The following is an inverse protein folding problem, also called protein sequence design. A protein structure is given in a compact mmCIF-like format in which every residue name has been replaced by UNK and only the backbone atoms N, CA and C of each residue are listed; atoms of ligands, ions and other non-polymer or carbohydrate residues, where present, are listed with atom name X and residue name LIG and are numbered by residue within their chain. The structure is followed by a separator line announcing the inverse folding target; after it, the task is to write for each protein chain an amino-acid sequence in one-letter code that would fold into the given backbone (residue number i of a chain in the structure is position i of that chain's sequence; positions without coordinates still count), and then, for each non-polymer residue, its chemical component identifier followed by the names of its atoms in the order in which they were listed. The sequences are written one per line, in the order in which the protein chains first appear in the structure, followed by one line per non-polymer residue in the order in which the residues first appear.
data_IF_263383923417
#
_entry.id   IF_263383923417
#
_cell.length_a   1.000
_cell.length_b   1.000
_cell.length_c   1.000
_cell.angle_alpha   90.00
_cell.angle_beta   90.00
_cell.angle_gamma   90.00
#
_symmetry.space_group_name_H-M   'P 1'
#
loop_
_entity.id
_entity.type
_entity.pdbx_description
1 polymer ?
#
# COMPACT_ATOMS: atom_id res chain seq x y z
N UNK A 1 -8.79 18.29 -9.83
CA UNK A 1 -8.02 18.56 -9.32
C UNK A 1 -6.91 17.59 -9.62
N UNK A 2 -5.46 17.44 -10.75
CA UNK A 2 -4.16 16.84 -11.12
C UNK A 2 -3.51 16.54 -9.56
N UNK A 3 -3.31 15.23 -9.11
CA UNK A 3 -2.57 15.16 -7.98
C UNK A 3 -1.26 14.28 -8.95
N UNK A 4 0.16 15.12 -8.29
CA UNK A 4 1.08 14.24 -8.95
C UNK A 4 1.46 13.02 -8.44
N UNK A 5 1.87 12.02 -9.63
CA UNK A 5 2.05 10.92 -9.42
C UNK A 5 0.32 9.93 -9.76
N UNK A 6 -0.74 10.28 -9.93
CA UNK A 6 -1.57 10.24 -10.38
C UNK A 6 -2.33 10.01 -11.81
N UNK A 7 -2.39 8.96 -12.23
CA UNK A 7 -2.79 9.38 -13.90
C UNK A 7 -3.73 10.07 -13.98
N UNK A 8 -4.23 11.10 -15.40
CA UNK A 8 -4.82 11.58 -15.55
C UNK A 8 -5.70 10.61 -16.88
N UNK A 9 -7.23 10.74 -15.95
CA UNK A 9 -8.08 9.69 -17.33
C UNK A 9 -7.90 10.64 -18.32
N UNK A 10 -7.52 9.92 -19.60
CA UNK A 10 -7.25 10.87 -20.53
C UNK A 10 -9.00 10.26 -21.57
N UNK A 11 -9.40 9.27 -21.12
CA UNK A 11 -10.63 8.63 -21.77
C UNK A 11 -11.45 7.86 -21.30
N UNK A 12 -12.55 7.57 -21.26
CA UNK A 12 -13.56 6.85 -20.14
C UNK A 12 -14.74 5.96 -21.23
N UNK A 13 -14.65 5.18 -21.08
CA UNK A 13 -16.28 4.08 -21.91
C UNK A 13 -16.29 3.12 -21.47
N UNK A 14 -17.32 2.65 -22.66
CA UNK A 14 -18.24 1.32 -22.25
C UNK A 14 -18.85 0.49 -23.17
N UNK A 15 -18.23 -0.50 -23.51
CA UNK A 15 -18.88 -1.56 -24.60
C UNK A 15 -19.99 -2.41 -23.84
N UNK A 16 -20.59 -3.43 -24.72
CA UNK A 16 -21.62 -4.39 -24.44
C UNK A 16 -20.80 -5.49 -23.19
N UNK A 17 -19.52 -5.67 -23.10
CA UNK A 17 -19.00 -6.43 -21.73
C UNK A 17 -17.51 -5.75 -21.85
N UNK A 18 -17.67 -4.78 -21.85
CA UNK A 18 -15.83 -3.95 -21.25
C UNK A 18 -16.12 -2.37 -20.61
N UNK A 19 -16.11 -2.45 -19.54
CA UNK A 19 -15.51 -0.77 -18.90
C UNK A 19 -14.10 -0.46 -19.59
N UNK A 20 -13.98 0.81 -20.52
CA UNK A 20 -12.80 1.29 -20.83
C UNK A 20 -12.64 2.30 -20.36
N UNK A 21 -11.31 2.13 -19.74
CA UNK A 21 -10.52 3.36 -18.96
C UNK A 21 -9.50 3.40 -19.49
N UNK A 22 -8.49 4.91 -20.37
CA UNK A 22 -7.79 5.14 -21.22
C UNK A 22 -6.71 6.58 -20.44
N UNK A 23 -5.56 5.71 -20.25
CA UNK A 23 -4.47 6.39 -19.06
C UNK A 23 -3.46 6.62 -20.03
N UNK A 24 -2.21 7.68 -19.04
CA UNK A 24 -1.34 7.69 -20.21
C UNK A 24 -0.47 6.40 -19.91
N UNK A 25 0.42 5.94 -20.82
CA UNK A 25 1.21 5.07 -21.17
C UNK A 25 2.70 5.21 -20.31
N UNK A 26 2.61 4.52 -19.23
CA UNK A 26 3.74 4.51 -18.23
C UNK A 26 4.99 3.98 -18.53
N UNK A 27 5.93 4.25 -17.32
CA UNK A 27 6.74 3.21 -17.55
C UNK A 27 7.01 2.00 -16.44
N UNK A 28 8.24 1.48 -16.34
CA UNK A 28 8.05 -0.29 -15.42
C UNK A 28 7.45 0.28 -14.15
N UNK A 29 6.81 -0.81 -13.50
CA UNK A 29 6.65 -1.01 -12.19
C UNK A 29 7.88 -1.13 -11.16
N UNK A 30 7.69 -0.97 -10.32
CA UNK A 30 8.38 -1.02 -9.17
C UNK A 30 8.97 -2.52 -8.71
N UNK A 31 8.11 -3.10 -9.06
CA UNK A 31 8.38 -4.76 -8.67
C UNK A 31 9.31 -5.02 -10.03
N UNK A 32 8.79 -4.49 -11.10
CA UNK A 32 9.47 -5.27 -12.73
C UNK A 32 11.25 -4.46 -12.54
N UNK A 33 11.14 -3.17 -12.02
CA UNK A 33 12.98 -2.72 -11.55
C UNK A 33 13.52 -3.52 -10.42
N UNK A 34 12.91 -3.46 -9.80
CA UNK A 34 13.36 -4.31 -8.10
C UNK A 34 14.14 -5.78 -8.91
N UNK A 35 13.20 -6.30 -9.82
CA UNK A 35 13.80 -7.32 -10.56
C UNK A 35 14.82 -7.12 -11.25
N UNK A 36 15.30 -6.15 -11.84
CA UNK A 36 16.24 -5.99 -13.00
C UNK A 36 17.11 -5.47 -11.93
N UNK A 37 16.93 -4.82 -11.09
CA UNK A 37 18.02 -4.55 -10.44
C UNK A 37 18.38 -5.30 -9.71
N UNK A 38 18.52 -6.72 -9.85
CA UNK A 38 19.14 -8.39 -8.88
C UNK A 38 18.51 -8.21 -7.19
N UNK A 39 16.57 -7.66 -7.56
CA UNK A 39 16.24 -7.70 -6.45
C UNK A 39 17.02 -6.72 -5.45
N UNK A 40 17.37 -5.75 -5.92
CA UNK A 40 18.14 -4.96 -4.14
C UNK A 40 17.51 -2.98 -5.12
N UNK A 41 17.81 -2.81 -3.84
CA UNK A 41 17.55 -1.40 -4.09
C UNK A 41 18.15 -0.54 -3.31
N UNK A 42 19.07 0.70 -3.25
CA UNK A 42 20.11 0.94 -2.16
C UNK A 42 19.12 1.94 -1.20
N UNK A 43 19.74 2.44 -0.38
CA UNK A 43 18.92 3.25 0.89
C UNK A 43 18.30 4.61 0.27
N UNK A 44 19.26 5.02 -0.89
CA UNK A 44 18.59 6.16 -1.06
C UNK A 44 17.36 6.23 -2.27
N UNK A 45 17.28 5.58 -2.79
CA UNK A 45 15.90 4.89 -3.73
C UNK A 45 14.66 4.44 -2.67
N UNK A 46 15.15 3.85 -1.40
CA UNK A 46 14.26 3.56 -0.43
C UNK A 46 13.85 4.65 0.02
N UNK A 47 14.59 5.38 0.36
CA UNK A 47 14.11 7.05 0.68
C UNK A 47 13.02 7.86 -0.25
N UNK A 48 13.51 7.93 -1.25
CA UNK A 48 13.06 8.96 -2.44
C UNK A 48 11.89 8.17 -2.87
N UNK A 49 11.21 6.87 -2.80
CA UNK A 49 10.21 6.22 -2.91
C UNK A 49 9.36 6.09 -1.82
N UNK A 50 9.72 5.95 -0.83
CA UNK A 50 9.29 6.28 0.62
C UNK A 50 8.33 7.86 0.85
N UNK A 51 8.66 8.49 0.50
CA UNK A 51 8.58 10.38 0.49
C UNK A 51 7.57 9.77 -0.36
N UNK A 52 7.61 9.41 -1.96
CA UNK A 52 7.07 9.99 -2.86
C UNK A 52 5.30 9.24 -2.99
N UNK A 53 5.83 7.50 -2.35
CA UNK A 53 4.25 6.85 -2.06
C UNK A 53 3.72 7.44 -1.30
N UNK A 54 4.06 7.96 0.16
CA UNK A 54 3.61 8.65 0.97
C UNK A 54 2.76 9.76 0.94
N UNK A 55 3.52 10.82 -0.02
CA UNK A 55 2.26 11.78 -1.29
C UNK A 55 1.64 11.68 -1.45
N UNK A 56 1.53 10.29 -2.62
CA UNK A 56 0.41 9.28 -2.96
C UNK A 56 -0.37 9.53 -2.33
N UNK A 57 -0.19 8.37 -1.18
CA UNK A 57 -1.36 8.10 -0.28
C UNK A 57 -2.38 9.06 0.56
N UNK A 58 -1.26 10.25 0.90
CA UNK A 58 -1.70 11.63 1.54
C UNK A 58 -2.96 12.22 0.69
N UNK A 59 -2.37 12.41 -0.82
CA UNK A 59 -3.33 13.02 -2.17
C UNK A 59 -4.95 12.33 -1.82
N UNK A 60 -4.99 10.66 -2.00
CA UNK A 60 -5.87 10.06 -2.26
C UNK A 60 -6.77 10.54 -0.82
N UNK A 61 -5.98 10.08 0.21
CA UNK A 61 -6.80 9.99 1.39
C UNK A 61 -7.36 11.38 1.80
N UNK A 62 -6.71 12.51 1.37
CA UNK A 62 -7.34 13.97 1.06
C UNK A 62 -8.81 14.16 0.21
N UNK A 63 -8.84 12.76 -0.70
CA UNK A 63 -9.59 12.62 -1.27
C UNK A 63 -11.14 11.79 -1.02
N UNK A 64 -10.80 11.31 0.35
CA UNK A 64 -11.83 10.78 0.95
C UNK A 64 -11.74 9.07 0.50
N UNK A 65 -10.60 8.69 -0.17
CA UNK A 65 -10.59 7.26 -1.07
C UNK A 65 -9.17 6.88 -0.51
N UNK A 66 -9.26 5.32 -0.11
CA UNK A 66 -8.73 4.18 0.05
C UNK A 66 -8.29 3.35 -0.88
N UNK A 67 -7.11 3.22 -0.84
CA UNK A 67 -6.80 2.17 -2.13
C UNK A 67 -7.00 0.79 -1.90
N UNK A 68 -7.24 -0.30 -1.10
CA UNK A 68 -7.31 -1.79 -0.66
C UNK A 68 -5.60 -2.46 -1.32
N UNK A 69 -5.20 -1.84 -2.13
CA UNK A 69 -4.41 -2.51 -3.05
C UNK A 69 -3.06 -2.08 -3.22
N UNK A 70 -2.55 -1.43 -2.35
CA UNK A 70 -1.13 -0.96 -1.91
C UNK A 70 -0.08 -2.50 -2.05
N UNK A 71 0.76 -1.99 -3.47
CA UNK A 71 2.21 -3.44 -3.93
C UNK A 71 2.99 -2.66 -5.09
N UNK A 72 3.98 -3.26 -4.66
CA UNK A 72 5.40 -3.00 -5.81
C UNK A 72 4.85 -2.95 -6.93
N UNK A 73 3.96 -3.17 -7.80
CA UNK A 73 3.27 -3.43 -8.95
C UNK A 73 2.15 -2.43 -9.54
N UNK A 74 1.69 -1.45 -8.22
CA UNK A 74 1.00 -0.69 -8.88
C UNK A 74 1.06 0.44 -8.43
N UNK A 75 3.01 0.52 -8.14
CA UNK A 75 3.73 2.12 -8.58
C UNK A 75 4.30 2.00 -9.67
N UNK A 76 4.26 2.83 -11.11
CA UNK A 76 4.91 2.98 -12.05
C UNK A 76 5.71 4.17 -12.01
N UNK A 77 7.09 3.89 -12.53
CA UNK A 77 7.71 5.43 -12.75
C UNK A 77 6.64 5.57 -14.28
N UNK A 78 6.91 7.71 -13.69
CA UNK A 78 7.09 7.73 -15.58
C UNK A 78 7.68 7.26 -16.35
N UNK A 79 6.89 7.58 -17.57
CA UNK A 79 7.30 7.23 -19.28
C UNK A 79 8.65 8.71 -19.45
N UNK A 80 8.48 9.49 -19.28
CA UNK A 80 8.87 11.05 -19.75
C UNK A 80 9.43 11.30 -18.73
N UNK A 81 9.13 11.07 -17.81
CA UNK A 81 9.78 11.38 -16.10
C UNK A 81 9.81 10.26 -14.93
N UNK A 82 11.31 9.38 -15.01
CA UNK A 82 11.28 8.67 -14.29
C UNK A 82 11.51 9.17 -13.09
N UNK A 83 11.75 9.76 -12.82
CA UNK A 83 11.92 10.58 -11.32
C UNK A 83 10.44 10.76 -10.32
N UNK A 84 9.64 10.55 -11.44
CA UNK A 84 7.75 10.52 -10.77
C UNK A 84 7.75 8.84 -10.63
N UNK A 85 6.45 9.22 -9.48
CA UNK A 85 6.24 7.74 -9.34
C UNK A 85 4.75 8.00 -9.34
N UNK A 86 3.94 7.02 -10.00
CA UNK A 86 2.58 7.10 -10.27
C UNK A 86 1.94 5.86 -9.65
N UNK A 87 1.28 6.15 -9.11
CA UNK A 87 -0.22 4.93 -8.24
C UNK A 87 -1.09 4.71 -9.02
N UNK A 88 -1.10 3.35 -9.45
CA UNK A 88 -2.36 3.34 -10.62
C UNK A 88 -3.46 2.00 -9.76
N UNK A 89 -4.19 1.37 -10.56
CA UNK A 89 -5.01 0.73 -10.57
C UNK A 89 -6.08 1.02 -9.11
N UNK A 90 -7.20 1.70 -9.49
CA UNK A 90 -7.99 1.91 -8.59
C UNK A 90 -9.19 1.07 -8.76
N UNK A 91 -9.26 -0.17 -8.99
CA UNK A 91 -10.20 -0.94 -8.90
C UNK A 91 -10.56 -1.53 -8.11
N UNK A 92 -10.15 -1.78 -7.34
CA UNK A 92 -10.47 -2.02 -5.54
C UNK A 92 -10.83 -0.92 -4.57
N UNK A 93 -10.39 0.72 -4.59
CA UNK A 93 -10.02 1.58 -4.26
C UNK A 93 -12.24 1.51 -3.41
N UNK A 94 -12.10 2.25 -2.44
CA UNK A 94 -13.41 2.89 -1.52
C UNK A 94 -12.94 4.11 -0.96
N UNK A 95 -14.35 5.01 -1.27
CA UNK A 95 -14.63 5.90 -0.13
C UNK A 95 -14.25 5.41 1.76
N UNK A 96 -13.23 6.20 2.19
CA UNK A 96 -13.50 5.76 3.35
C UNK A 96 -14.56 6.62 4.92
N UNK A 97 -14.65 7.93 3.71
CA UNK A 97 -15.72 8.99 4.67
C UNK A 97 -17.09 8.59 3.31
N UNK A 98 -18.18 8.79 4.43
CA UNK A 98 -19.97 9.26 3.62
C UNK A 98 -19.52 10.56 3.16
N UNK A 99 -20.39 10.35 1.60
CA UNK A 99 -20.24 11.71 0.67
C UNK A 99 -21.27 12.18 1.26
N UNK A 100 -22.36 11.64 2.22
CA UNK A 100 -23.79 12.72 2.70
C UNK A 100 -23.27 13.44 4.06
N UNK A 101 -22.74 12.49 4.65
CA UNK A 101 -22.42 13.20 6.36
C UNK A 101 -20.43 13.63 6.23
N UNK A 102 -20.23 13.21 5.45
CA UNK A 102 -18.84 13.31 6.04
C UNK A 102 -18.06 12.48 6.97
N UNK A 103 -18.52 11.96 7.55
CA UNK A 103 -18.02 10.93 8.55
C UNK A 103 -17.43 10.07 8.05
N UNK A 104 -16.56 9.14 9.11
CA UNK A 104 -15.99 8.32 8.40
C UNK A 104 -16.81 7.06 8.65
N UNK A 105 -16.49 6.14 7.69
CA UNK A 105 -17.23 4.63 8.05
C UNK A 105 -16.53 3.79 9.24
N UNK A 106 -17.84 2.98 9.62
CA UNK A 106 -17.59 2.53 11.05
C UNK A 106 -16.90 0.86 10.99
N UNK A 107 -15.84 0.73 12.16
CA UNK A 107 -15.18 0.09 11.54
C UNK A 107 -16.37 -1.75 12.15
N UNK A 108 -15.84 -2.25 11.25
CA UNK A 108 -17.15 -3.46 10.61
C UNK A 108 -16.11 -4.56 10.36
N UNK A 109 -16.85 -5.65 9.68
CA UNK A 109 -16.32 -7.09 9.29
C UNK A 109 -17.37 -7.19 7.80
N UNK A 110 -16.32 -7.37 6.44
CA UNK A 110 -17.31 -7.61 5.23
C UNK A 110 -17.03 -9.14 5.08
N UNK A 111 -16.54 -9.92 5.89
CA UNK A 111 -15.98 -10.77 5.49
C UNK A 111 -15.22 -11.44 4.38
N UNK A 112 -14.82 -10.68 3.70
CA UNK A 112 -14.01 -10.69 2.45
C UNK A 112 -12.69 -9.80 2.72
N UNK A 113 -11.71 -10.96 2.16
CA UNK A 113 -10.08 -10.09 1.80
C UNK A 113 -10.18 -9.55 0.61
N UNK A 114 -9.51 -8.29 0.84
CA UNK A 114 -9.38 -7.18 0.22
C UNK A 114 -7.93 -6.65 -0.39
N UNK A 115 -7.70 -7.30 -1.66
CA UNK A 115 -6.17 -6.61 -1.43
C UNK A 115 -5.25 -7.67 -1.97
N UNK A 116 -4.02 -7.72 -2.24
CA UNK A 116 -2.94 -8.88 -2.59
C UNK A 116 -2.49 -9.16 -0.76
N UNK A 117 -2.18 -11.03 -0.35
CA UNK A 117 -2.01 -11.12 0.92
C UNK A 117 -0.94 -10.66 1.15
N UNK A 118 0.05 -10.84 0.72
CA UNK A 118 1.40 -10.50 0.47
C UNK A 118 1.70 -9.16 1.56
N UNK A 119 0.91 -8.37 0.42
CA UNK A 119 1.32 -7.14 1.20
C UNK A 119 -0.14 -6.51 2.27
N UNK A 120 -0.92 -6.76 2.00
CA UNK A 120 -2.42 -6.61 2.85
C UNK A 120 -2.45 -6.26 4.45
N UNK A 121 -2.81 -5.55 5.18
CA UNK A 121 -3.14 -5.26 6.70
C UNK A 121 -3.06 -6.58 7.43
N UNK A 122 -3.30 -6.96 8.36
CA UNK A 122 -4.00 -7.94 9.27
C UNK A 122 -5.45 -7.46 9.15
N UNK A 123 -5.80 -6.99 9.52
CA UNK A 123 -7.33 -6.20 9.03
C UNK A 123 -7.93 -6.62 8.08
N UNK A 124 -7.11 -6.09 6.74
CA UNK A 124 -7.94 -7.09 5.52
C UNK A 124 -8.20 -8.20 5.29
N UNK A 125 -6.68 -8.97 5.75
CA UNK A 125 -7.04 -10.38 6.10
C UNK A 125 -7.58 -11.12 6.53
N UNK A 126 -8.42 -10.62 7.77
CA UNK A 126 -9.74 -11.13 8.45
C UNK A 126 -10.72 -10.93 7.91
N UNK A 127 -11.05 -9.80 7.14
CA UNK A 127 -11.87 -9.18 6.38
C UNK A 127 -12.59 -8.02 6.74
N UNK A 128 -11.74 -7.33 7.64
CA UNK A 128 -12.42 -6.09 8.32
C UNK A 128 -12.64 -5.19 7.26
N UNK A 129 -13.25 -3.89 7.77
CA UNK A 129 -13.10 -2.68 7.35
C UNK A 129 -11.68 -1.95 6.95
N UNK A 130 -11.34 -1.57 6.12
CA UNK A 130 -10.07 -0.59 5.79
C UNK A 130 -9.94 0.68 5.77
N UNK A 131 -9.41 1.48 6.95
CA UNK A 131 -8.72 2.82 6.63
C UNK A 131 -7.27 3.00 6.00
N UNK A 132 -7.39 4.41 6.25
CA UNK A 132 -6.22 5.24 5.69
C UNK A 132 -4.92 4.22 6.39
N UNK A 133 -5.32 3.66 7.52
CA UNK A 133 -3.90 3.17 8.12
C UNK A 133 -3.48 1.36 7.09
N UNK A 134 -4.73 1.16 6.89
CA UNK A 134 -4.18 -0.80 6.13
C UNK A 134 -3.51 -0.14 4.96
N UNK A 135 -4.19 0.67 4.12
CA UNK A 135 -2.70 1.65 2.96
C UNK A 135 -1.34 1.38 3.56
N UNK A 136 -1.13 2.36 4.77
CA UNK A 136 0.33 2.32 5.33
C UNK A 136 0.28 1.45 5.79
N UNK A 137 0.09 0.22 6.27
CA UNK A 137 0.58 -0.73 6.75
C UNK A 137 1.16 -1.57 5.93
N UNK A 138 0.61 -1.73 4.55
CA UNK A 138 0.62 -2.16 3.12
C UNK A 138 2.48 -1.88 2.45
N UNK A 139 1.89 -0.52 2.71
CA UNK A 139 3.52 0.30 2.34
C UNK A 139 4.30 -0.38 3.27
N UNK A 140 4.27 0.07 4.56
CA UNK A 140 5.27 -0.59 5.44
C UNK A 140 5.73 -1.78 4.90
N UNK A 141 4.82 -3.08 4.70
CA UNK A 141 5.24 -4.31 4.31
C UNK A 141 6.45 -4.17 2.79
N UNK A 142 5.85 -3.55 2.15
CA UNK A 142 6.25 -3.50 0.57
C UNK A 142 7.88 -2.48 1.01
N UNK A 143 7.95 -1.81 1.67
CA UNK A 143 9.56 -1.23 1.92
C UNK A 143 10.37 -2.45 2.93
N UNK A 144 9.73 -3.16 3.69
CA UNK A 144 10.91 -4.13 4.32
C UNK A 144 11.09 -5.34 3.15
N UNK A 145 9.95 -5.50 2.36
CA UNK A 145 10.48 -6.03 1.39
C UNK A 145 11.32 -5.96 0.44
N UNK A 146 11.58 -5.06 0.33
CA UNK A 146 12.16 -4.36 -1.03
C UNK A 146 13.88 -4.14 -0.54
N UNK A 147 14.03 -4.20 1.15
CA UNK A 147 15.32 -3.99 2.00
C UNK A 147 15.44 -5.67 2.40
N UNK A 148 14.70 -6.41 2.35
CA UNK A 148 15.07 -7.96 3.06
C UNK A 148 14.83 -8.77 2.18
N UNK A 149 14.01 -8.68 0.71
CA UNK A 149 14.07 -9.94 0.08
C UNK A 149 12.57 -10.62 0.03
N UNK A 150 12.30 -10.70 1.22
CA UNK A 150 11.34 -11.29 1.81
C UNK A 150 10.12 -10.80 3.14
N UNK A 151 9.09 -11.67 2.62
CA UNK A 151 7.98 -11.21 4.03
C UNK A 151 8.08 -12.89 4.84
N UNK A 152 7.94 -12.58 5.98
CA UNK A 152 7.83 -14.04 6.84
C UNK A 152 6.53 -14.89 6.43
N UNK A 153 5.53 -14.41 5.76
CA UNK A 153 4.63 -15.22 5.92
C UNK A 153 4.39 -15.41 4.28
N UNK A 154 5.41 -14.65 3.47
CA UNK A 154 5.13 -14.76 1.73
C UNK A 154 5.17 -16.57 1.22
N UNK A 155 5.25 -17.43 2.27
CA UNK A 155 5.96 -18.85 1.44
C UNK A 155 4.90 -20.08 2.43
N UNK A 156 3.86 -19.11 3.42
CA UNK A 156 2.83 -20.06 4.13
C UNK A 156 1.88 -21.12 3.03
N UNK A 157 2.62 -22.53 3.34
CA UNK A 157 1.98 -23.35 2.62
C UNK A 157 0.52 -23.86 3.51
N UNK A 158 -0.28 -23.95 2.83
CA UNK A 158 -1.94 -24.83 3.58
C UNK A 158 -2.66 -25.44 2.20
N UNK A 159 -3.36 -26.88 3.38
CA UNK A 159 -3.79 -27.40 1.82
C UNK A 159 -5.12 -26.62 1.84
N UNK A 160 -5.78 -25.65 2.61
CA UNK A 160 -6.87 -25.06 2.26
C UNK A 160 -6.69 -23.73 2.49
N UNK A 161 -7.34 -22.84 1.97
CA UNK A 161 -7.14 -21.47 1.73
C UNK A 161 -7.26 -20.36 2.74
N UNK A 162 -8.45 -21.00 3.60
CA UNK A 162 -8.88 -20.18 4.80
C UNK A 162 -7.94 -20.55 5.93
N UNK A 163 -7.23 -21.53 6.27
CA UNK A 163 -6.12 -22.04 6.81
C UNK A 163 -5.12 -21.28 6.61
N UNK A 164 -4.52 -20.91 5.45
CA UNK A 164 -3.53 -20.08 4.74
C UNK A 164 -4.05 -19.05 5.37
N UNK A 165 -4.92 -18.17 4.94
CA UNK A 165 -5.10 -17.04 5.74
C UNK A 165 -5.54 -16.84 6.97
N UNK A 166 -5.69 -17.62 8.14
CA UNK A 166 -5.96 -17.46 9.22
C UNK A 166 -4.26 -17.41 9.96
N UNK A 167 -3.55 -18.51 8.94
CA UNK A 167 -2.02 -18.29 9.62
C UNK A 167 -1.45 -17.37 9.27
N UNK A 168 -1.45 -16.58 8.07
CA UNK A 168 -0.89 -15.45 7.62
C UNK A 168 -1.12 -14.21 8.80
N UNK A 169 -2.59 -14.15 9.02
CA UNK A 169 -3.17 -12.60 10.01
C UNK A 169 -2.91 -13.47 11.18
N UNK A 170 -2.25 -14.14 11.75
CA UNK A 170 -2.20 -14.46 13.01
C UNK A 170 -0.25 -14.79 13.06
N UNK A 171 0.29 -15.01 11.92
CA UNK A 171 2.08 -14.03 11.97
C UNK A 171 1.96 -12.52 11.96
N UNK A 172 0.83 -11.53 11.09
CA UNK A 172 1.08 -10.26 10.83
C UNK A 172 0.40 -9.30 12.26
N UNK A 173 -0.11 -10.57 12.89
CA UNK A 173 -0.52 -9.96 14.07
C UNK A 173 0.06 -9.81 15.17
N UNK A 174 1.04 -11.00 15.19
CA UNK A 174 1.53 -11.29 16.55
C UNK A 174 3.41 -11.28 16.57
N UNK A 175 3.69 -10.92 14.95
CA UNK A 175 5.02 -10.56 14.63
C UNK A 175 5.15 -9.13 15.33
N UNK A 176 6.51 -9.18 16.55
CA UNK A 176 7.06 -8.24 17.01
C UNK A 176 7.66 -7.56 16.05
N UNK A 177 7.17 -5.58 15.85
CA UNK A 177 7.66 -4.75 15.00
C UNK A 177 9.23 -4.68 14.80
N UNK A 178 10.12 -5.18 16.12
CA UNK A 178 11.14 -5.30 16.40
C UNK A 178 11.98 -6.78 15.66
N UNK A 179 11.15 -7.49 15.87
CA UNK A 179 11.49 -8.84 14.68
C UNK A 179 11.44 -8.69 12.90
N UNK A 180 10.24 -8.29 12.70
CA UNK A 180 9.91 -7.91 11.23
C UNK A 180 11.47 -7.00 10.66
N UNK A 181 11.61 -5.60 11.89
CA UNK A 181 12.47 -4.84 11.02
C UNK A 181 13.90 -5.39 11.12
N UNK A 182 13.95 -6.38 12.12
CA UNK A 182 15.88 -6.65 12.59
C UNK A 182 16.71 -6.40 11.49
N UNK A 183 17.58 -5.78 11.49
CA UNK A 183 18.38 -5.46 10.61
C UNK A 183 18.14 -4.55 9.72
N UNK A 184 17.23 -3.83 9.52
CA UNK A 184 16.83 -2.32 9.30
C UNK A 184 16.88 -1.59 10.11
N UNK A 185 17.12 -0.39 9.07
CA UNK A 185 17.30 1.15 10.31
C UNK A 185 15.97 1.19 10.68
N UNK A 186 16.55 2.31 12.09
CA UNK A 186 15.37 2.29 13.21
C UNK A 186 13.82 2.67 12.80
N UNK A 187 13.83 3.75 11.84
CA UNK A 187 13.00 4.49 11.08
C UNK A 187 12.09 3.33 10.65
N UNK A 188 12.48 2.28 9.94
CA UNK A 188 11.27 1.67 9.08
C UNK A 188 10.62 1.03 10.64
N UNK A 189 11.29 -0.06 11.56
CA UNK A 189 10.42 0.16 13.09
C UNK A 189 9.35 0.91 13.25
N UNK A 190 10.24 2.39 13.87
CA UNK A 190 9.20 3.33 13.90
C UNK A 190 7.93 3.84 13.11
N UNK A 191 8.21 3.63 11.61
CA UNK A 191 7.55 4.06 10.42
C UNK A 191 6.01 2.97 11.01
N UNK A 192 6.44 1.30 11.34
CA UNK A 192 5.73 0.41 11.50
C UNK A 192 4.65 -0.10 12.58
N UNK A 193 5.80 0.61 13.43
CA UNK A 193 5.00 0.51 15.28
C UNK A 193 3.63 1.91 15.04
N UNK A 194 4.56 3.29 13.96
CA UNK A 194 3.95 3.89 14.62
C UNK A 194 2.28 3.86 13.69
N UNK A 195 1.97 3.17 12.35
CA UNK A 195 0.94 2.65 11.56
C UNK A 195 -0.45 1.59 12.40
N UNK A 196 0.58 0.51 13.18
CA UNK A 196 0.16 -0.79 14.03
C UNK A 196 -0.72 0.30 15.30
N UNK A 197 0.01 1.65 15.49
CA UNK A 197 -0.95 2.02 16.87
C UNK A 197 -1.80 3.01 16.83
N UNK A 198 -2.15 3.26 15.43
CA UNK A 198 -3.05 4.43 15.09
C UNK A 198 -4.51 3.27 15.37
N UNK A 199 -5.84 4.53 15.38
CA UNK A 199 -6.97 3.78 15.55
C UNK A 199 -7.97 3.61 14.06
N UNK A 200 -8.31 3.14 14.24
CA UNK A 200 -9.17 3.33 12.46
C UNK A 200 -9.84 4.38 11.71
N UNK A 201 -10.09 5.57 13.01
CA UNK A 201 -10.64 6.56 11.98
C UNK A 201 -9.86 7.55 12.19
N UNK A 202 -8.56 7.50 12.81
CA UNK A 202 -7.25 8.05 13.29
C UNK A 202 -6.53 8.89 11.69
N UNK A 203 -6.86 9.89 11.93
CA UNK A 203 -5.53 10.40 10.34
C UNK A 203 -4.26 10.58 10.54
N UNK A 204 -3.35 9.88 9.81
CA UNK A 204 -1.86 9.57 10.13
C UNK A 204 -1.75 10.98 9.97
N UNK A 205 -0.31 11.13 10.85
CA UNK A 205 0.41 12.37 10.27
C UNK A 205 1.57 11.97 9.37
N UNK A 206 1.48 12.46 7.74
CA UNK A 206 1.93 11.89 7.00
C UNK A 206 3.23 12.46 6.52
N UNK A 207 3.31 14.15 7.31
CA UNK A 207 4.69 14.49 7.89
C UNK A 207 5.74 13.79 8.86
N UNK A 208 5.31 13.44 9.73
CA UNK A 208 6.10 12.75 10.38
C UNK A 208 6.89 11.41 9.59
N UNK A 209 5.61 10.43 8.60
CA UNK A 209 6.12 9.43 7.91
C UNK A 209 6.81 9.38 7.03
N UNK A 210 7.15 10.89 6.19
CA UNK A 210 8.25 11.40 5.43
C UNK A 210 9.29 11.88 6.26
N UNK A 211 8.96 12.18 7.20
CA UNK A 211 10.26 12.52 7.68
C UNK A 211 11.24 11.32 8.58
N UNK A 212 10.56 10.34 8.15
CA UNK A 212 11.27 8.59 8.59
C UNK A 212 12.26 8.39 7.68
N UNK A 213 12.07 9.13 6.05
CA UNK A 213 12.49 8.66 4.92
C UNK A 213 13.57 10.16 4.68
N UNK A 214 14.07 10.61 5.44
CA UNK A 214 15.68 11.70 5.64
C UNK A 214 16.49 11.71 5.83
N UNK A 215 16.83 10.43 6.02
CA UNK A 215 18.34 10.10 6.68
C UNK A 215 19.36 9.39 4.78
#
# INVERSE_FOLDING_TARGET
MKGVGIPEILSYGRTKHYNILVEPFLGKSLFHLYQENNKHFDMKDICLMGIQIIDRLEWIHSKNVIHRDIKPDNFLIGQSNPNIIYLIDFGLSTKYRSSVSGRHIKFGFTGKLTGTTKYSSANSIRGAEQSRKDDLESVAYMIIFFMKGYLPWQDVDSKDEINKLFKIYMMKKNIPEKNLCSGLPQEICAFLKYIKNLHFEEQPDYNYLRSLFKW
#
